data_IF_100762536229
#
_entry.id   IF_100762536229
#
_cell.length_a   1.000
_cell.length_b   1.000
_cell.length_c   1.000
_cell.angle_alpha   90.00
_cell.angle_beta   90.00
_cell.angle_gamma   90.00
#
_symmetry.space_group_name_H-M   'P 1'
#
loop_
_entity.id
_entity.type
_entity.pdbx_description
1 polymer ?
#
# COMPACT_ATOMS: atom_id res chain seq x y z
N UNK A 1 -10.47 -29.50 -37.62
CA UNK A 1 -8.88 -29.26 -36.97
C UNK A 1 -8.56 -27.29 -36.33
N UNK A 2 -8.79 -27.09 -37.25
CA UNK A 2 -8.78 -25.62 -37.69
C UNK A 2 -9.36 -24.81 -36.47
N UNK A 3 -10.70 -25.40 -36.49
CA UNK A 3 -11.65 -25.05 -35.03
C UNK A 3 -10.98 -25.35 -33.35
N UNK A 4 -10.50 -26.25 -33.31
CA UNK A 4 -10.56 -26.80 -32.34
C UNK A 4 -8.65 -25.91 -31.75
N UNK A 5 -8.29 -25.32 -32.26
CA UNK A 5 -7.00 -24.78 -32.40
C UNK A 5 -7.50 -23.14 -31.84
N UNK A 6 -8.42 -22.83 -33.05
CA UNK A 6 -9.16 -20.90 -32.19
C UNK A 6 -9.80 -21.47 -31.32
N UNK A 7 -10.61 -22.22 -30.80
CA UNK A 7 -11.31 -22.48 -29.40
C UNK A 7 -10.05 -22.22 -27.82
N UNK A 8 -8.88 -23.51 -28.85
CA UNK A 8 -8.08 -23.25 -27.20
C UNK A 8 -6.88 -21.45 -27.61
N UNK A 9 -7.17 -21.21 -28.58
CA UNK A 9 -6.34 -19.81 -28.41
C UNK A 9 -7.22 -18.51 -27.67
N UNK A 10 -8.86 -19.25 -28.09
CA UNK A 10 -9.78 -18.10 -27.20
C UNK A 10 -9.48 -18.13 -25.48
N UNK A 11 -9.32 -19.85 -25.19
CA UNK A 11 -9.58 -19.85 -23.66
C UNK A 11 -7.92 -19.19 -23.37
N UNK A 12 -6.68 -19.24 -23.81
CA UNK A 12 -5.72 -18.69 -23.36
C UNK A 12 -5.49 -16.91 -23.58
N UNK A 13 -6.72 -16.07 -23.98
CA UNK A 13 -6.49 -14.97 -24.06
C UNK A 13 -7.80 -14.78 -22.77
N UNK A 14 -8.40 -15.27 -22.37
CA UNK A 14 -8.84 -15.28 -20.88
C UNK A 14 -8.23 -15.38 -19.73
N UNK A 15 -7.08 -15.43 -19.62
CA UNK A 15 -6.02 -15.79 -18.40
C UNK A 15 -5.13 -14.17 -17.87
N UNK A 16 -5.07 -13.40 -19.36
CA UNK A 16 -4.50 -12.05 -19.14
C UNK A 16 -5.35 -10.92 -18.75
N UNK A 17 -6.52 -11.51 -17.33
CA UNK A 17 -7.10 -10.65 -17.15
C UNK A 17 -6.73 -9.38 -15.93
N UNK A 18 -5.50 -8.92 -15.78
CA UNK A 18 -4.89 -8.05 -14.71
C UNK A 18 -4.82 -6.79 -15.50
N UNK A 19 -6.25 -6.05 -15.38
CA UNK A 19 -5.93 -5.13 -16.49
C UNK A 19 -4.47 -4.01 -15.81
N UNK A 20 -3.60 -3.49 -16.67
CA UNK A 20 -2.59 -2.70 -16.35
C UNK A 20 -3.46 -1.65 -15.78
N UNK A 21 -2.94 -0.93 -14.48
CA UNK A 21 -3.50 0.31 -14.31
C UNK A 21 -2.70 0.50 -13.09
N UNK A 22 -3.32 1.44 -12.46
CA UNK A 22 -2.74 1.99 -11.06
C UNK A 22 -3.27 1.18 -9.95
N UNK A 23 -2.79 1.51 -8.78
CA UNK A 23 -3.02 1.14 -7.11
C UNK A 23 -2.74 1.91 -6.39
N UNK A 24 -3.47 2.66 -5.29
CA UNK A 24 -2.94 3.51 -4.65
C UNK A 24 -2.97 3.09 -3.25
N UNK A 25 -1.81 3.57 -2.35
CA UNK A 25 -2.03 3.39 -1.15
C UNK A 25 -1.86 4.66 -0.41
N UNK A 26 -2.26 4.78 0.97
CA UNK A 26 -1.84 5.86 1.43
C UNK A 26 -1.10 5.97 2.61
N UNK A 27 -0.04 6.62 3.14
CA UNK A 27 -0.12 6.68 4.63
C UNK A 27 0.06 7.82 5.93
N UNK A 28 -0.40 7.85 6.39
CA UNK A 28 -0.62 8.67 7.63
C UNK A 28 0.64 9.12 8.77
N UNK A 29 0.90 9.93 9.13
CA UNK A 29 2.16 10.07 9.90
C UNK A 29 1.01 9.96 11.34
N UNK A 30 1.72 9.13 12.21
CA UNK A 30 1.09 8.62 13.93
C UNK A 30 2.04 8.94 14.61
N UNK A 31 1.42 9.73 15.56
CA UNK A 31 2.16 10.23 16.88
C UNK A 31 2.97 10.03 17.46
N UNK A 32 4.40 9.75 18.05
CA UNK A 32 4.91 9.36 18.88
C UNK A 32 5.33 10.20 19.72
N UNK A 33 5.57 9.67 20.63
CA UNK A 33 6.25 10.75 22.58
C UNK A 33 7.75 11.25 22.30
N UNK A 34 8.35 10.61 20.76
CA UNK A 34 9.56 10.98 20.71
C UNK A 34 10.20 11.70 19.16
N UNK A 35 10.84 11.40 19.13
CA UNK A 35 12.19 12.44 17.74
C UNK A 35 11.12 11.33 16.50
N UNK A 36 10.97 10.06 16.60
CA UNK A 36 10.98 8.67 15.63
C UNK A 36 9.66 9.00 15.04
N UNK A 37 9.47 8.54 13.83
CA UNK A 37 8.10 8.94 12.93
C UNK A 37 7.37 6.92 13.02
N UNK A 38 6.03 7.35 12.92
CA UNK A 38 5.74 5.67 13.15
C UNK A 38 4.01 6.42 12.05
N UNK A 39 4.27 5.24 11.02
CA UNK A 39 2.93 5.62 9.83
C UNK A 39 2.16 4.46 9.47
N UNK A 40 0.86 4.92 9.44
CA UNK A 40 -0.66 3.97 9.37
C UNK A 40 -0.84 4.01 8.11
N UNK A 41 -0.98 2.63 7.72
CA UNK A 41 -0.81 2.43 5.75
C UNK A 41 -2.22 2.02 5.29
N UNK A 42 -2.91 2.75 4.75
CA UNK A 42 -3.81 2.18 3.95
C UNK A 42 -3.41 1.79 2.46
N UNK A 43 -3.89 0.47 1.86
CA UNK A 43 -3.59 -0.03 0.86
C UNK A 43 -5.37 -0.95 0.39
N UNK A 44 -5.62 -0.66 1.09
CA UNK A 44 -7.20 -1.30 0.96
C UNK A 44 -7.49 -2.53 1.48
N UNK A 45 -6.43 -3.01 2.55
CA UNK A 45 -6.81 -3.85 3.02
C UNK A 45 -7.83 -4.07 4.41
N UNK A 46 -8.38 -5.35 4.35
CA UNK A 46 -9.51 -5.36 5.42
C UNK A 46 -9.15 -4.76 6.93
N UNK A 47 -10.06 -4.19 7.46
CA UNK A 47 -9.90 -3.37 8.50
C UNK A 47 -10.42 -4.58 9.47
N UNK A 48 -9.38 -4.85 10.19
CA UNK A 48 -10.12 -5.84 11.35
C UNK A 48 -9.73 -5.14 13.05
N UNK A 49 -10.80 -5.13 13.94
CA UNK A 49 -11.10 -4.27 14.91
C UNK A 49 -9.52 -4.41 15.86
N UNK A 50 -8.96 -5.79 16.20
CA UNK A 50 -7.62 -5.67 16.92
C UNK A 50 -6.19 -6.17 16.05
N UNK A 51 -6.37 -5.53 14.93
CA UNK A 51 -5.26 -5.32 14.19
C UNK A 51 -4.37 -3.96 13.72
N UNK A 52 -3.49 -3.78 13.70
CA UNK A 52 -2.94 -2.29 13.79
C UNK A 52 -2.64 -2.24 12.44
N UNK A 53 -2.99 -0.79 12.24
CA UNK A 53 -3.05 -0.40 11.01
C UNK A 53 -1.14 -0.13 10.41
N UNK A 54 -0.44 -0.10 11.45
CA UNK A 54 0.92 0.47 11.85
C UNK A 54 2.16 -0.33 10.64
N UNK A 55 2.54 0.19 9.74
CA UNK A 55 3.20 -0.20 8.81
C UNK A 55 4.25 -1.04 9.54
N UNK A 56 4.83 -1.99 9.30
CA UNK A 56 5.41 -3.36 9.63
C UNK A 56 6.57 -3.98 8.67
N UNK A 57 7.70 -4.06 9.36
CA UNK A 57 8.55 -5.07 8.69
C UNK A 57 8.17 -6.54 8.16
N UNK A 58 9.06 -7.19 7.21
CA UNK A 58 8.73 -8.83 7.14
C UNK A 58 8.85 -9.65 8.69
N UNK A 59 8.84 -9.30 9.36
CA UNK A 59 8.96 -10.29 10.81
C UNK A 59 7.16 -9.60 11.46
N UNK A 60 7.26 -8.56 11.16
CA UNK A 60 5.51 -8.17 11.99
C UNK A 60 5.88 -6.88 12.58
N UNK A 61 6.80 -6.03 12.66
CA UNK A 61 7.67 -5.26 14.18
C UNK A 61 7.24 -4.07 13.38
N UNK A 62 6.54 -3.09 14.01
CA UNK A 62 6.67 -2.05 13.71
C UNK A 62 7.79 -1.07 12.69
N UNK A 63 7.81 -0.76 11.89
CA UNK A 63 8.47 0.26 11.07
C UNK A 63 8.85 1.73 12.06
N UNK A 64 9.89 2.25 12.32
CA UNK A 64 10.43 3.29 12.80
C UNK A 64 11.24 4.33 12.01
N UNK A 65 10.38 5.07 12.01
CA UNK A 65 11.27 6.40 10.66
C UNK A 65 12.14 7.57 11.70
N UNK A 66 12.82 8.21 11.01
CA UNK A 66 13.12 9.22 11.21
C UNK A 66 12.47 10.17 10.80
N UNK A 67 11.62 10.28 9.84
CA UNK A 67 10.86 11.56 9.88
C UNK A 67 10.01 11.01 8.77
N UNK A 68 8.65 12.08 8.56
CA UNK A 68 7.88 11.46 7.21
C UNK A 68 8.56 11.40 5.93
N UNK A 69 9.73 12.37 6.04
CA UNK A 69 10.31 11.72 4.16
C UNK A 69 11.01 10.94 4.58
N UNK A 70 11.82 10.30 5.86
CA UNK A 70 12.19 8.82 5.98
C UNK A 70 11.26 7.77 5.21
N UNK A 71 9.75 7.83 5.80
CA UNK A 71 8.82 7.14 5.47
C UNK A 71 8.73 7.14 3.76
N UNK A 72 8.66 8.20 3.62
CA UNK A 72 8.37 8.48 1.92
C UNK A 72 9.40 7.79 1.01
N UNK A 73 10.74 7.83 1.65
CA UNK A 73 11.79 7.52 0.96
C UNK A 73 11.53 5.80 0.85
N UNK A 74 11.23 5.04 1.73
CA UNK A 74 11.14 3.82 2.30
C UNK A 74 10.12 3.47 0.79
N UNK A 75 8.99 3.74 0.95
CA UNK A 75 7.94 3.67 0.27
C UNK A 75 8.34 3.84 -1.27
N UNK A 76 8.96 4.90 -1.64
CA UNK A 76 9.46 4.74 -2.88
C UNK A 76 10.93 3.69 -3.23
N UNK A 77 11.27 2.99 -2.24
CA UNK A 77 12.27 2.26 -2.43
C UNK A 77 10.87 0.77 -2.54
N UNK A 78 10.05 0.68 -2.52
CA UNK A 78 9.44 -0.56 -2.91
C UNK A 78 8.75 0.18 -4.26
N UNK A 79 8.90 1.01 -4.74
CA UNK A 79 8.13 1.21 -5.90
C UNK A 79 6.87 2.07 -5.83
N UNK A 80 6.88 2.55 -5.21
CA UNK A 80 5.36 4.20 -4.65
C UNK A 80 6.28 5.33 -5.18
N UNK A 81 5.09 5.91 -5.85
CA UNK A 81 5.42 7.20 -6.17
C UNK A 81 4.15 7.74 -5.42
N UNK A 82 5.25 8.98 -5.02
CA UNK A 82 4.40 9.92 -4.14
C UNK A 82 3.50 11.03 -5.14
N UNK A 83 1.93 11.15 -4.82
CA UNK A 83 1.35 12.26 -5.39
C UNK A 83 0.61 13.18 -5.25
N UNK A 84 0.30 13.06 -3.95
CA UNK A 84 -0.43 14.18 -3.54
C UNK A 84 -0.58 14.09 -2.23
N UNK A 85 -0.50 15.49 -0.60
CA UNK A 85 -0.67 15.16 0.39
C UNK A 85 -1.92 15.95 0.64
N UNK A 86 -2.66 15.81 1.73
CA UNK A 86 -4.06 16.48 2.19
C UNK A 86 -4.17 16.44 3.59
N UNK A 87 -4.78 17.72 4.29
CA UNK A 87 -5.26 17.39 5.73
C UNK A 87 -6.77 17.02 6.26
N UNK A 88 -6.45 16.15 7.35
CA UNK A 88 -8.28 15.50 7.46
C UNK A 88 -8.15 16.33 8.85
N UNK A 89 -9.35 16.66 9.02
CA UNK A 89 -9.49 16.87 10.75
C UNK A 89 -10.21 15.54 11.50
N UNK A 90 -9.97 15.10 12.26
CA UNK A 90 -9.90 13.83 12.90
C UNK A 90 -11.03 13.81 14.02
N UNK A 91 -12.02 14.97 13.96
CA UNK A 91 -13.24 15.06 14.42
C UNK A 91 -12.90 15.17 16.58
N UNK A 92 -11.53 15.62 16.50
CA UNK A 92 -11.40 15.73 18.03
C UNK A 92 -10.46 16.85 18.14
N UNK A 93 -10.35 18.13 17.21
CA UNK A 93 -9.54 19.41 17.26
C UNK A 93 -8.22 18.94 16.48
N UNK A 94 -7.96 17.72 16.54
CA UNK A 94 -6.67 17.66 15.80
C UNK A 94 -6.68 17.51 14.32
N UNK A 95 -5.55 17.01 13.29
CA UNK A 95 -5.34 17.22 12.03
C UNK A 95 -4.17 16.22 11.86
N UNK A 96 -4.71 15.22 10.98
CA UNK A 96 -4.07 14.35 10.51
C UNK A 96 -3.67 14.96 8.90
N UNK A 97 -2.39 14.55 8.32
CA UNK A 97 -1.46 14.64 7.14
C UNK A 97 -1.63 13.27 6.52
N UNK A 98 -2.19 13.53 5.46
CA UNK A 98 -2.64 11.90 4.25
C UNK A 98 -1.68 12.36 2.97
N UNK A 99 -0.67 11.08 3.27
CA UNK A 99 0.43 10.77 1.76
C UNK A 99 -0.22 10.12 1.04
N UNK A 100 -0.78 10.73 -0.26
CA UNK A 100 -1.62 9.41 -1.15
C UNK A 100 -0.31 9.03 -2.17
N UNK A 101 -0.28 7.82 -2.47
CA UNK A 101 1.07 7.20 -3.33
C UNK A 101 0.16 6.68 -4.18
N UNK A 102 0.77 6.37 -5.75
CA UNK A 102 0.47 5.40 -6.53
C UNK A 102 1.83 4.10 -6.97
N UNK A 103 1.28 2.84 -7.54
CA UNK A 103 1.86 2.19 -8.21
C UNK A 103 1.15 1.57 -9.50
N UNK A 104 2.18 1.43 -10.83
CA UNK A 104 1.58 1.13 -11.95
C UNK A 104 1.87 -0.25 -11.61
N UNK A 105 0.95 -0.69 -12.27
CA UNK A 105 0.39 -2.57 -11.96
C UNK A 105 0.63 -2.84 -13.15
N UNK A 106 1.78 -3.91 -13.41
CA UNK A 106 1.95 -5.01 -14.51
C UNK A 106 1.56 -6.44 -14.46
N UNK A 107 1.07 -6.49 -15.72
CA UNK A 107 0.49 -8.11 -15.46
C UNK A 107 1.51 -8.63 -14.72
N UNK A 108 0.61 -9.87 -14.09
CA UNK A 108 1.05 -10.73 -12.88
C UNK A 108 1.84 -10.45 -11.48
N UNK A 109 1.99 -8.79 -11.57
CA UNK A 109 2.48 -8.66 -10.55
C UNK A 109 1.59 -8.57 -9.25
N UNK A 110 1.96 -8.92 -7.71
CA UNK A 110 1.44 -8.40 -6.77
C UNK A 110 1.93 -6.41 -6.42
N UNK A 111 0.91 -5.41 -6.85
CA UNK A 111 1.48 -4.10 -6.50
C UNK A 111 1.69 -4.12 -4.73
N UNK A 112 1.26 -4.51 -4.18
CA UNK A 112 1.30 -4.47 -2.50
C UNK A 112 2.44 -5.41 -1.51
N UNK A 113 3.08 -6.37 -2.71
CA UNK A 113 4.27 -7.11 -2.12
C UNK A 113 5.06 -6.03 -1.59
N UNK A 114 5.75 -6.39 -0.56
CA UNK A 114 6.27 -5.71 0.13
C UNK A 114 5.76 -4.81 1.58
N UNK A 115 4.57 -4.69 1.61
CA UNK A 115 3.85 -3.88 2.48
C UNK A 115 3.38 -4.91 3.44
N UNK A 116 3.42 -4.63 5.03
CA UNK A 116 2.56 -5.53 5.29
C UNK A 116 2.14 -4.71 7.05
N UNK A 117 1.45 -5.00 7.64
CA UNK A 117 1.14 -4.35 9.27
C UNK A 117 1.25 -4.67 10.58
N UNK A 118 1.53 -4.73 11.60
CA UNK A 118 2.19 -4.63 12.55
C UNK A 118 0.92 -6.14 12.81
N UNK A 119 1.33 -7.36 13.33
CA UNK A 119 0.78 -8.42 13.74
C UNK A 119 0.24 -8.32 14.90
N UNK A 120 -1.18 -8.66 15.24
CA UNK A 120 -1.84 -8.81 16.22
C UNK A 120 -1.50 -9.54 17.35
N UNK A 121 -0.81 -8.75 18.57
CA UNK A 121 -1.19 -9.72 19.59
C UNK A 121 -1.72 -10.80 19.58
#
# INVERSE_FOLDING_TARGET
MKRLVLLFALCLCTTALFAEGRVFCEIVEYPTAGKNTKVKIDFGQEQKLLYSQLLADDNGDTLVFNSQIDALNYMESLGWTFTQVYTKDNGNGSNCTHWLLYKEVKEGENPYEGLQTKKAL
#
